data_IF_150915602610
#
_entry.id   IF_150915602610
#
_cell.length_a   1.000
_cell.length_b   1.000
_cell.length_c   1.000
_cell.angle_alpha   90.00
_cell.angle_beta   90.00
_cell.angle_gamma   90.00
#
_symmetry.space_group_name_H-M   'P 1'
#
loop_
_entity.id
_entity.type
_entity.pdbx_description
1 polymer ?
#
# COMPACT_ATOMS: atom_id res chain seq x y z
N UNK A 1 -6.45 41.99 -88.76
CA UNK A 1 -5.01 42.34 -89.73
C UNK A 1 -4.04 41.67 -88.29
N UNK A 2 -3.43 41.52 -88.82
CA UNK A 2 -2.07 40.34 -88.63
C UNK A 2 -0.88 41.77 -87.42
N UNK A 3 -0.74 41.01 -86.41
CA UNK A 3 0.92 40.84 -85.85
C UNK A 3 1.03 40.25 -85.22
N UNK A 4 1.93 39.43 -84.62
CA UNK A 4 2.64 39.07 -83.33
C UNK A 4 3.89 40.17 -82.94
N UNK A 5 4.67 39.83 -82.34
CA UNK A 5 5.73 40.65 -81.68
C UNK A 5 6.45 40.44 -80.40
N UNK A 6 7.71 40.17 -79.80
CA UNK A 6 8.29 39.37 -78.90
C UNK A 6 9.44 40.51 -78.30
N UNK A 7 9.91 39.79 -77.41
CA UNK A 7 11.03 40.58 -77.13
C UNK A 7 10.72 41.45 -75.80
N UNK A 8 11.99 41.24 -74.51
CA UNK A 8 12.86 40.45 -73.85
C UNK A 8 13.33 41.29 -72.83
N UNK A 9 13.79 40.68 -71.30
CA UNK A 9 14.96 41.36 -70.61
C UNK A 9 14.39 42.85 -70.22
N UNK A 10 14.03 42.92 -68.77
CA UNK A 10 14.81 41.69 -67.15
C UNK A 10 15.82 43.63 -66.97
N UNK A 11 15.47 43.66 -65.52
CA UNK A 11 16.79 44.29 -64.77
C UNK A 11 16.02 44.91 -63.18
N UNK A 12 16.21 43.98 -62.08
CA UNK A 12 16.72 44.73 -61.23
C UNK A 12 15.70 45.66 -60.02
N UNK A 13 14.63 45.09 -58.99
CA UNK A 13 14.52 45.94 -57.67
C UNK A 13 14.69 44.48 -56.64
N UNK A 14 16.01 44.65 -55.99
CA UNK A 14 15.78 44.08 -54.45
C UNK A 14 15.42 44.62 -53.96
N UNK A 15 14.31 44.69 -52.50
CA UNK A 15 14.25 45.10 -51.18
C UNK A 15 13.59 43.76 -49.94
N UNK A 16 14.64 44.04 -49.44
CA UNK A 16 14.50 42.86 -47.98
C UNK A 16 13.00 42.35 -47.41
N UNK A 17 12.96 40.85 -47.26
CA UNK A 17 12.24 40.55 -46.77
C UNK A 17 13.13 40.28 -45.20
N UNK A 18 12.94 40.60 -43.73
CA UNK A 18 13.71 40.56 -42.67
C UNK A 18 12.79 39.08 -42.27
N UNK A 19 13.20 38.09 -42.73
CA UNK A 19 12.36 36.66 -42.20
C UNK A 19 13.17 36.46 -40.73
N UNK A 20 12.55 37.07 -39.75
CA UNK A 20 13.43 36.56 -38.34
C UNK A 20 12.64 34.77 -38.16
N UNK A 21 13.96 33.78 -39.06
CA UNK A 21 13.98 32.81 -38.35
C UNK A 21 13.90 32.99 -36.89
N UNK A 22 12.92 32.77 -36.22
CA UNK A 22 13.18 32.18 -34.49
C UNK A 22 13.09 30.90 -34.32
N UNK A 23 14.29 29.91 -34.42
CA UNK A 23 14.74 28.72 -34.10
C UNK A 23 13.94 28.78 -32.41
N UNK A 24 13.10 28.55 -32.34
CA UNK A 24 12.32 27.73 -31.32
C UNK A 24 12.98 26.25 -31.01
N UNK A 25 13.85 26.43 -30.38
CA UNK A 25 14.50 25.29 -29.75
C UNK A 25 13.54 24.70 -29.00
N UNK A 26 12.62 24.10 -28.85
CA UNK A 26 11.43 24.03 -27.97
C UNK A 26 12.36 22.64 -27.19
N UNK A 27 12.79 22.90 -25.34
CA UNK A 27 13.31 21.84 -24.82
C UNK A 27 12.64 20.82 -25.09
N UNK A 28 12.87 19.59 -25.59
CA UNK A 28 12.12 18.59 -25.37
C UNK A 28 12.03 18.54 -23.96
N UNK A 29 11.12 19.08 -23.27
CA UNK A 29 10.73 18.53 -21.20
C UNK A 29 10.51 17.45 -21.12
N UNK A 30 11.70 16.47 -20.75
CA UNK A 30 11.87 15.15 -20.58
C UNK A 30 10.68 14.85 -20.14
N UNK A 31 9.86 13.92 -20.85
CA UNK A 31 8.97 13.41 -20.28
C UNK A 31 9.02 12.60 -19.02
N UNK A 32 8.33 12.77 -17.73
CA UNK A 32 8.76 11.61 -16.59
C UNK A 32 8.97 10.08 -17.42
N UNK A 33 9.74 9.77 -16.95
CA UNK A 33 9.97 8.07 -17.41
C UNK A 33 8.88 7.48 -17.15
N UNK A 34 7.65 7.21 -18.06
CA UNK A 34 6.61 6.26 -18.09
C UNK A 34 7.01 4.65 -17.02
N UNK A 35 6.29 4.63 -15.95
CA UNK A 35 6.39 3.54 -15.24
C UNK A 35 5.53 3.05 -15.93
N UNK A 36 5.61 1.56 -16.27
CA UNK A 36 4.78 0.85 -17.30
C UNK A 36 4.33 -0.38 -16.59
N UNK A 37 4.96 -0.45 -15.14
CA UNK A 37 4.82 -2.41 -14.93
C UNK A 37 4.62 -2.16 -13.16
N UNK A 38 3.34 -2.26 -12.45
CA UNK A 38 3.38 -2.70 -11.09
C UNK A 38 3.40 -4.56 -11.25
N UNK A 39 4.34 -4.98 -10.28
CA UNK A 39 4.28 -6.24 -9.99
C UNK A 39 4.70 -5.98 -8.30
N UNK A 40 3.48 -7.73 -7.65
CA UNK A 40 3.20 -7.57 -6.56
C UNK A 40 3.88 -8.87 -5.93
N UNK A 41 4.76 -8.71 -5.08
CA UNK A 41 6.02 -10.21 -4.39
C UNK A 41 5.25 -10.45 -3.04
N UNK A 42 5.00 -12.01 -2.99
CA UNK A 42 4.79 -12.29 -1.36
C UNK A 42 6.52 -12.86 -1.05
N UNK A 43 7.19 -12.35 0.26
CA UNK A 43 7.99 -12.72 0.31
C UNK A 43 8.53 -13.74 1.67
N UNK A 44 9.87 -14.17 1.81
CA UNK A 44 9.50 -14.62 3.26
C UNK A 44 9.02 -13.71 4.65
N UNK A 45 8.41 -14.84 5.71
CA UNK A 45 7.64 -13.94 6.83
C UNK A 45 6.47 -13.80 6.00
N UNK A 46 6.04 -13.79 4.92
CA UNK A 46 4.40 -13.29 4.83
C UNK A 46 4.34 -11.49 4.32
N UNK A 47 5.96 -11.12 4.17
CA UNK A 47 5.94 -10.03 3.62
C UNK A 47 5.27 -9.68 1.91
N UNK A 48 5.12 -8.36 2.05
CA UNK A 48 4.43 -8.00 0.59
C UNK A 48 5.29 -6.83 0.16
N UNK A 49 5.83 -7.08 -0.74
CA UNK A 49 6.81 -5.83 -1.41
C UNK A 49 5.94 -5.66 -2.87
N UNK A 50 5.89 -4.55 -3.50
CA UNK A 50 5.44 -3.77 -4.56
C UNK A 50 6.86 -3.53 -5.23
N UNK A 51 6.58 -3.69 -6.52
CA UNK A 51 7.68 -2.92 -7.35
C UNK A 51 7.13 -2.35 -8.65
N UNK A 52 7.09 -1.11 -8.98
CA UNK A 52 6.92 0.07 -10.26
C UNK A 52 8.44 -0.34 -11.04
N UNK A 53 8.15 -1.15 -12.07
CA UNK A 53 9.29 -0.67 -13.37
C UNK A 53 9.34 0.03 -14.18
N UNK A 54 10.13 0.37 -15.03
CA UNK A 54 10.38 1.62 -15.67
C UNK A 54 11.76 0.91 -16.68
N UNK A 55 12.29 1.70 -17.89
CA UNK A 55 13.26 1.03 -18.44
C UNK A 55 14.48 0.43 -18.00
N UNK A 56 15.01 1.52 -16.98
CA UNK A 56 16.26 1.55 -16.78
C UNK A 56 16.58 1.61 -15.05
N UNK A 57 15.36 1.70 -14.54
CA UNK A 57 15.06 1.78 -13.00
C UNK A 57 13.89 0.69 -12.74
N UNK A 58 13.71 0.37 -10.87
CA UNK A 58 12.53 0.40 -10.78
C UNK A 58 12.28 0.79 -9.14
N UNK A 59 11.31 1.35 -8.98
CA UNK A 59 10.78 1.40 -7.59
C UNK A 59 10.15 0.08 -6.81
N UNK A 60 10.96 -0.02 -5.63
CA UNK A 60 10.74 -0.31 -4.62
C UNK A 60 9.94 -0.12 -3.49
N UNK A 61 8.95 -0.83 -2.90
CA UNK A 61 7.87 -0.38 -1.63
C UNK A 61 8.22 -1.69 -0.60
N UNK A 62 8.81 -1.36 0.51
CA UNK A 62 9.46 -1.96 1.38
C UNK A 62 7.66 -2.70 2.11
N UNK A 63 7.59 -4.07 2.81
CA UNK A 63 6.92 -4.18 4.07
C UNK A 63 6.81 -3.39 4.57
N UNK A 64 5.40 -2.56 4.41
CA UNK A 64 4.88 -1.63 5.69
C UNK A 64 5.63 -0.64 5.90
N UNK A 65 5.93 0.01 4.44
CA UNK A 65 6.26 1.68 4.43
C UNK A 65 5.40 2.55 3.32
N UNK A 66 5.26 3.46 3.46
CA UNK A 66 4.89 4.46 1.99
C UNK A 66 5.78 4.93 1.28
N UNK A 67 7.38 4.67 1.80
CA UNK A 67 8.26 5.21 0.91
C UNK A 67 8.58 4.36 -0.13
N UNK A 68 8.89 4.41 -1.52
CA UNK A 68 9.20 3.90 -2.28
C UNK A 68 11.37 4.32 -3.10
N UNK A 69 11.70 2.95 -2.59
CA UNK A 69 13.57 3.36 -3.05
C UNK A 69 13.74 3.08 -4.17
N UNK A 70 14.27 4.29 -5.27
CA UNK A 70 14.30 4.19 -6.25
C UNK A 70 15.98 3.04 -6.58
N UNK A 71 15.56 2.42 -7.65
CA UNK A 71 16.86 1.07 -8.08
C UNK A 71 17.10 1.61 -8.84
N UNK A 72 18.45 2.11 -9.67
CA UNK A 72 18.52 2.15 -10.88
C UNK A 72 19.17 0.28 -11.33
N UNK A 73 18.84 0.18 -12.47
CA UNK A 73 19.15 -0.70 -13.41
C UNK A 73 20.78 -1.42 -12.99
N UNK A 74 21.49 -2.43 -12.93
CA UNK A 74 22.88 -2.70 -12.34
C UNK A 74 22.94 -4.22 -13.59
N UNK A 75 24.22 -4.12 -13.37
CA UNK A 75 24.97 -5.40 -14.69
C UNK A 75 24.37 -6.35 -13.43
N UNK A 76 24.27 -8.02 -13.80
CA UNK A 76 23.90 -9.37 -13.63
C UNK A 76 24.21 -10.28 -14.37
N UNK A 77 25.14 -11.39 -13.77
CA UNK A 77 25.41 -12.35 -14.31
C UNK A 77 24.13 -13.33 -14.65
N UNK A 78 22.85 -13.36 -14.54
CA UNK A 78 21.38 -13.71 -14.52
C UNK A 78 20.50 -13.13 -13.85
N UNK A 79 19.36 -12.91 -14.70
CA UNK A 79 18.26 -12.24 -14.56
C UNK A 79 18.08 -10.52 -14.69
N UNK A 80 17.68 -9.81 -13.75
CA UNK A 80 17.58 -8.48 -13.69
C UNK A 80 17.87 -8.04 -12.49
N UNK A 81 18.97 -6.95 -12.00
CA UNK A 81 19.36 -6.50 -10.67
C UNK A 81 19.18 -5.24 -11.24
N UNK A 82 18.41 -4.95 -9.88
CA UNK A 82 18.12 -3.37 -9.43
C UNK A 82 18.61 -2.75 -8.03
N UNK A 83 19.82 -1.69 -8.31
CA UNK A 83 20.54 -1.35 -6.87
C UNK A 83 21.10 0.08 -7.11
N UNK A 84 20.68 0.57 -5.49
CA UNK A 84 21.67 2.15 -5.30
C UNK A 84 22.96 2.07 -5.18
N UNK A 85 23.20 1.04 -5.11
CA UNK A 85 24.88 0.61 -4.86
C UNK A 85 25.36 1.16 -3.27
N UNK A 86 24.22 1.55 -2.52
CA UNK A 86 24.14 1.57 -1.21
C UNK A 86 23.89 1.18 -0.12
N UNK A 87 23.69 -0.45 -0.69
CA UNK A 87 23.25 -1.78 0.48
C UNK A 87 22.03 -2.24 0.09
N UNK A 88 20.92 -1.15 -0.66
CA UNK A 88 19.60 -2.11 -1.34
C UNK A 88 19.92 -2.32 -2.44
N UNK A 89 19.02 -3.75 -2.77
CA UNK A 89 18.70 -4.58 -3.85
C UNK A 89 17.52 -5.14 -4.47
N UNK A 90 17.42 -5.22 -5.51
CA UNK A 90 15.95 -5.98 -6.28
C UNK A 90 16.46 -6.76 -7.43
N UNK A 91 16.97 -8.07 -6.97
CA UNK A 91 17.13 -9.21 -8.17
C UNK A 91 15.66 -9.74 -8.36
N UNK A 92 15.83 -10.19 -9.92
CA UNK A 92 14.36 -10.81 -9.82
C UNK A 92 14.59 -11.76 -11.07
N UNK A 93 14.44 -12.95 -11.69
CA UNK A 93 14.34 -13.92 -12.59
C UNK A 93 12.95 -14.51 -12.71
N UNK A 94 12.14 -14.28 -13.91
CA UNK A 94 10.69 -15.05 -13.90
C UNK A 94 9.89 -14.54 -12.88
N UNK A 95 9.24 -15.69 -12.37
CA UNK A 95 8.15 -15.27 -10.79
C UNK A 95 9.04 -15.58 -9.99
N UNK A 96 10.53 -15.35 -9.32
CA UNK A 96 11.05 -15.41 -8.55
C UNK A 96 11.82 -14.31 -8.14
N UNK A 97 12.10 -13.59 -6.82
CA UNK A 97 12.88 -12.42 -6.76
C UNK A 97 13.45 -12.55 -5.09
N UNK A 98 14.93 -11.73 -5.18
CA UNK A 98 15.57 -11.67 -4.28
C UNK A 98 15.69 -9.97 -3.50
N UNK A 99 15.14 -9.79 -2.86
CA UNK A 99 15.58 -8.25 -1.55
C UNK A 99 16.45 -7.95 -0.58
N UNK A 100 17.56 -7.23 -0.87
CA UNK A 100 18.44 -6.85 -0.03
C UNK A 100 18.30 -5.52 0.52
N UNK A 101 18.50 -5.17 2.09
CA UNK A 101 18.86 -3.63 2.52
C UNK A 101 19.85 -3.86 3.67
N UNK A 102 20.24 -2.87 4.09
CA UNK A 102 21.14 -2.77 5.13
C UNK A 102 20.09 -3.81 6.23
N UNK A 103 19.08 -3.75 6.74
CA UNK A 103 18.41 -3.83 8.04
C UNK A 103 18.52 -5.59 8.02
N UNK A 104 18.17 -5.72 6.01
CA UNK A 104 17.38 -7.05 6.33
C UNK A 104 17.11 -7.57 4.67
N UNK A 105 17.39 -9.34 5.01
CA UNK A 105 17.13 -10.15 3.14
C UNK A 105 16.27 -10.77 3.05
N UNK A 106 15.26 -10.43 1.87
CA UNK A 106 14.37 -11.50 2.02
C UNK A 106 15.02 -12.20 0.37
N UNK A 107 15.50 -14.21 0.52
CA UNK A 107 16.00 -14.66 -0.31
C UNK A 107 14.54 -15.18 -0.98
N UNK A 108 13.61 -15.61 -0.88
CA UNK A 108 12.47 -15.84 -1.43
C UNK A 108 11.32 -15.37 -1.62
N UNK A 109 11.27 -14.16 -2.58
CA UNK A 109 10.19 -13.37 -3.09
C UNK A 109 9.59 -14.33 -4.37
N UNK A 110 7.88 -14.33 -4.02
CA UNK A 110 7.07 -15.42 -5.44
C UNK A 110 6.44 -13.96 -5.94
N UNK A 111 6.48 -14.09 -7.17
CA UNK A 111 5.70 -13.44 -7.90
C UNK A 111 4.04 -13.62 -7.78
N UNK A 112 2.92 -12.73 -6.98
CA UNK A 112 1.92 -13.34 -7.11
C UNK A 112 0.70 -12.40 -8.22
N UNK A 113 1.37 -11.03 -8.42
CA UNK A 113 0.56 -10.27 -9.80
C UNK A 113 0.94 -9.41 -10.37
N UNK A 114 1.00 -8.80 -11.08
CA UNK A 114 1.41 -7.82 -12.31
C UNK A 114 0.28 -7.30 -13.18
N UNK A 115 0.38 -5.76 -13.73
CA UNK A 115 -0.62 -4.74 -14.04
C UNK A 115 -0.32 -3.32 -13.85
N UNK A 116 -0.90 -2.72 -14.34
CA UNK A 116 -1.15 -1.15 -14.35
C UNK A 116 -0.84 -0.29 -13.00
N UNK A 117 0.12 0.24 -12.65
CA UNK A 117 0.20 1.25 -11.79
C UNK A 117 -1.02 1.31 -10.62
N UNK A 118 -1.50 1.15 -9.64
CA UNK A 118 -2.41 1.27 -9.17
C UNK A 118 -3.77 0.08 -9.75
N UNK A 119 -3.29 -0.38 -9.93
CA UNK A 119 -4.58 -1.48 -10.61
C UNK A 119 -4.42 -3.14 -9.68
N UNK A 120 -3.26 -3.16 -9.14
CA UNK A 120 -3.05 -4.05 -8.06
C UNK A 120 -3.94 -4.27 -6.81
N UNK A 121 -4.63 -4.95 -6.27
CA UNK A 121 -5.48 -5.41 -5.59
C UNK A 121 -3.98 -5.67 -4.19
N UNK A 122 -3.95 -5.05 -3.09
CA UNK A 122 -2.87 -6.09 -1.98
C UNK A 122 -3.50 -7.40 -1.97
N UNK A 123 -2.87 -8.49 -2.02
CA UNK A 123 -3.38 -9.59 -1.38
C UNK A 123 -3.29 -9.63 0.47
N UNK A 124 -4.74 -9.99 1.08
CA UNK A 124 -4.77 -9.91 2.24
C UNK A 124 -4.14 -10.79 3.14
N UNK A 125 -3.23 -10.27 3.55
CA UNK A 125 -2.33 -11.41 4.62
C UNK A 125 -2.95 -10.48 6.06
N UNK A 126 -3.23 -11.39 7.05
CA UNK A 126 -3.71 -11.31 8.35
C UNK A 126 -2.06 -11.02 8.94
N UNK A 127 -2.25 -9.47 9.43
CA UNK A 127 -0.83 -8.83 10.05
C UNK A 127 -0.06 -8.23 9.55
N UNK A 128 -0.42 -8.23 7.78
CA UNK A 128 0.95 -7.16 7.11
C UNK A 128 0.35 -5.81 6.73
N UNK A 129 -0.69 -5.05 6.88
CA UNK A 129 -0.65 -3.77 6.80
C UNK A 129 0.12 -3.14 8.05
N UNK A 130 1.13 -2.92 8.00
CA UNK A 130 2.15 -2.33 8.82
C UNK A 130 1.46 -0.63 9.48
N UNK A 131 1.01 -0.04 8.40
CA UNK A 131 -0.10 1.38 8.76
C UNK A 131 -0.39 1.45 9.92
N UNK A 132 0.23 2.37 10.88
CA UNK A 132 -0.53 2.72 12.43
C UNK A 132 -2.10 2.89 12.49
N UNK A 133 -2.65 3.10 11.32
CA UNK A 133 -3.80 3.31 11.28
C UNK A 133 -5.05 1.88 10.66
N UNK A 134 -3.87 0.91 10.57
CA UNK A 134 -4.58 0.08 10.47
C UNK A 134 -5.25 -0.55 11.28
N UNK A 135 -6.67 -1.39 10.67
CA UNK A 135 -7.81 -2.29 11.46
C UNK A 135 -6.90 -3.58 12.11
N UNK A 136 -6.80 -3.95 13.34
CA UNK A 136 -6.57 -4.86 13.67
C UNK A 136 -7.59 -6.19 13.85
N UNK A 137 -8.17 -5.34 14.82
CA UNK A 137 -9.52 -6.39 14.95
C UNK A 137 -10.83 -5.00 15.06
N UNK A 138 -12.03 -5.84 14.42
CA UNK A 138 -13.05 -6.08 14.45
C UNK A 138 -13.84 -6.82 15.24
N UNK A 139 -14.55 -6.49 16.10
CA UNK A 139 -15.49 -7.09 17.01
C UNK A 139 -16.68 -6.52 17.30
N UNK A 140 -18.03 -7.28 16.99
CA UNK A 140 -19.43 -7.00 17.73
C UNK A 140 -20.64 -7.94 18.23
N UNK A 141 -21.14 -7.17 18.97
CA UNK A 141 -22.33 -8.07 19.60
C UNK A 141 -23.73 -7.65 19.64
N UNK A 142 -24.76 -8.45 19.85
CA UNK A 142 -26.16 -8.05 19.67
C UNK A 142 -27.22 -7.84 21.10
N UNK A 143 -26.80 -7.98 21.91
CA UNK A 143 -27.60 -8.18 23.14
C UNK A 143 -26.33 -8.03 24.56
N UNK A 144 -26.17 -6.68 25.14
CA UNK A 144 -26.61 -5.47 24.37
C UNK A 144 -25.51 -4.83 23.10
N UNK A 145 -26.04 -4.44 22.47
CA UNK A 145 -25.38 -3.85 21.26
C UNK A 145 -24.12 -3.18 20.90
N UNK A 146 -23.04 -4.21 20.65
CA UNK A 146 -21.83 -3.01 20.57
C UNK A 146 -20.76 -3.48 20.06
N UNK A 147 -19.83 -2.67 19.10
CA UNK A 147 -19.18 -2.60 18.19
C UNK A 147 -17.56 -2.16 19.12
N UNK A 148 -16.62 -2.61 18.18
CA UNK A 148 -14.70 -2.74 18.58
C UNK A 148 -14.27 -2.63 17.47
N UNK A 149 -13.58 -1.42 17.31
CA UNK A 149 -12.36 -1.49 16.19
C UNK A 149 -10.80 -0.96 17.37
N UNK A 150 -9.88 -1.87 16.45
CA UNK A 150 -8.80 -1.81 17.09
C UNK A 150 -7.72 -1.14 15.85
N UNK A 151 -7.22 -0.57 16.47
CA UNK A 151 -6.39 -0.27 15.21
C UNK A 151 -4.67 -0.31 15.76
N UNK A 152 -3.83 -0.81 15.27
CA UNK A 152 -2.59 -0.80 15.23
C UNK A 152 -1.79 0.15 16.07
N UNK A 153 -1.58 1.16 16.16
CA UNK A 153 -1.21 1.99 17.01
C UNK A 153 -1.68 2.06 18.27
N UNK A 154 -2.33 0.76 18.49
CA UNK A 154 -2.92 0.72 19.78
C UNK A 154 -4.41 1.72 20.65
N UNK A 155 -4.70 2.36 19.12
CA UNK A 155 -6.31 3.36 19.49
C UNK A 155 -7.22 2.24 18.77
N UNK A 156 -8.75 2.79 19.67
CA UNK A 156 -9.74 2.18 18.82
C UNK A 156 -11.08 2.89 19.44
N UNK A 157 -12.05 2.53 18.49
CA UNK A 157 -13.71 2.93 18.96
C UNK A 157 -14.22 1.95 19.12
N UNK A 158 -15.28 2.13 20.87
CA UNK A 158 -15.95 1.37 21.20
C UNK A 158 -17.63 2.13 20.78
N UNK A 159 -18.36 1.93 20.08
CA UNK A 159 -19.61 1.82 20.25
C UNK A 159 -20.32 0.98 20.84
N UNK A 160 -21.47 1.51 21.97
CA UNK A 160 -22.28 0.59 22.68
C UNK A 160 -22.96 1.26 23.19
N UNK A 161 -24.21 0.70 24.54
CA UNK A 161 -25.74 1.22 24.17
C UNK A 161 -26.33 1.27 23.26
N UNK A 162 -26.37 0.23 22.50
CA UNK A 162 -27.31 0.07 20.77
C UNK A 162 -26.75 1.20 20.14
N UNK A 163 -25.36 1.63 19.73
CA UNK A 163 -25.27 2.14 18.85
C UNK A 163 -25.15 3.70 19.44
N UNK A 164 -25.97 4.18 20.16
CA UNK A 164 -25.81 5.90 20.90
C UNK A 164 -24.60 6.21 21.53
N UNK A 165 -23.57 5.62 22.10
CA UNK A 165 -22.64 5.76 22.91
C UNK A 165 -21.06 5.33 21.78
N UNK A 166 -20.39 6.34 21.56
CA UNK A 166 -18.95 6.31 21.01
C UNK A 166 -18.11 6.82 22.32
N UNK A 167 -16.93 6.13 22.19
CA UNK A 167 -15.90 6.12 23.07
C UNK A 167 -14.64 5.72 22.74
N UNK A 168 -14.05 7.01 22.60
CA UNK A 168 -12.40 6.39 22.12
C UNK A 168 -11.82 5.89 22.54
N UNK A 169 -10.82 4.77 22.43
CA UNK A 169 -9.99 4.14 23.00
C UNK A 169 -8.16 4.01 22.69
N UNK A 170 -7.57 3.99 23.82
CA UNK A 170 -6.16 4.45 23.54
C UNK A 170 -5.38 3.45 24.76
N UNK A 171 -3.76 3.19 24.33
CA UNK A 171 -3.07 2.30 24.73
C UNK A 171 -4.05 1.00 24.95
N UNK A 172 -3.79 0.31 23.99
CA UNK A 172 -3.84 -1.13 23.53
C UNK A 172 -3.01 -1.48 24.06
N UNK A 173 -2.94 -2.64 25.06
CA UNK A 173 -1.53 -3.20 24.94
C UNK A 173 -1.93 -5.08 25.39
N UNK A 174 -1.54 -6.20 25.21
CA UNK A 174 -1.58 -6.91 25.08
C UNK A 174 -0.61 -7.70 26.28
N UNK A 175 -1.73 -8.02 27.38
CA UNK A 175 -1.41 -8.43 29.00
C UNK A 175 -1.26 -9.93 29.05
N UNK A 176 -1.66 -10.46 28.35
CA UNK A 176 -1.69 -12.24 27.93
C UNK A 176 -1.99 -12.50 27.00
N UNK A 177 -1.35 -13.53 26.30
CA UNK A 177 -1.25 -15.05 25.45
C UNK A 177 -1.01 -16.58 25.59
N UNK A 178 -1.89 -17.01 25.79
CA UNK A 178 -2.37 -18.76 25.04
C UNK A 178 -2.24 -19.05 23.91
N UNK A 179 -2.08 -20.51 23.62
CA UNK A 179 -2.62 -20.92 22.19
C UNK A 179 -3.92 -20.93 21.53
N UNK A 180 -4.99 -20.20 22.43
CA UNK A 180 -6.46 -20.39 22.32
C UNK A 180 -6.84 -18.91 22.35
N UNK A 181 -6.30 -18.14 23.27
CA UNK A 181 -6.71 -16.51 24.08
C UNK A 181 -5.65 -15.73 23.69
N UNK A 182 -5.75 -14.35 23.41
CA UNK A 182 -5.65 -13.58 23.61
C UNK A 182 -6.16 -12.47 24.49
N UNK A 183 -5.46 -11.63 25.70
CA UNK A 183 -6.22 -10.53 25.99
C UNK A 183 -5.21 -9.52 26.27
N UNK A 184 -6.26 -8.23 26.20
CA UNK A 184 -5.75 -7.05 26.38
C UNK A 184 -6.36 -6.15 27.48
N UNK A 185 -5.51 -5.03 27.54
CA UNK A 185 -6.07 -3.88 28.53
C UNK A 185 -5.89 -2.44 27.31
N UNK A 186 -7.06 -1.54 27.47
CA UNK A 186 -7.07 -0.88 26.64
C UNK A 186 -7.44 0.69 28.10
N UNK A 187 -7.16 1.99 27.59
CA UNK A 187 -8.08 2.88 28.31
C UNK A 187 -9.15 3.63 27.54
N UNK A 188 -9.87 4.19 27.66
CA UNK A 188 -10.94 5.06 27.29
C UNK A 188 -9.62 6.51 27.71
N UNK A 189 -10.54 7.71 26.67
CA UNK A 189 -10.08 9.19 27.20
C UNK A 189 -9.90 9.35 28.60
N UNK A 190 -10.80 9.21 29.61
CA UNK A 190 -10.90 9.69 30.95
C UNK A 190 -10.13 8.55 31.83
N UNK A 191 -9.52 7.71 31.12
CA UNK A 191 -8.44 6.99 32.04
C UNK A 191 -8.93 5.39 32.31
N UNK A 192 -10.05 5.55 32.12
CA UNK A 192 -11.50 4.36 32.63
C UNK A 192 -10.67 2.68 31.72
N UNK A 193 -9.90 1.85 32.87
CA UNK A 193 -9.80 0.68 31.57
C UNK A 193 -10.67 0.21 31.77
N UNK A 194 -10.41 -0.77 30.40
CA UNK A 194 -11.29 -1.79 29.82
C UNK A 194 -10.45 -2.99 29.82
N UNK A 195 -11.01 -4.45 29.68
CA UNK A 195 -10.13 -5.77 29.23
C UNK A 195 -10.64 -5.92 27.83
N UNK A 196 -10.15 -6.60 27.19
CA UNK A 196 -11.14 -7.54 25.81
C UNK A 196 -10.32 -8.63 25.90
N UNK A 197 -10.78 -9.87 25.60
CA UNK A 197 -9.89 -11.19 25.44
C UNK A 197 -10.53 -11.90 23.67
N UNK A 198 -9.76 -12.03 22.97
CA UNK A 198 -10.20 -12.63 21.89
C UNK A 198 -9.78 -14.09 21.79
N UNK A 199 -10.33 -14.73 21.67
CA UNK A 199 -10.66 -16.52 21.80
C UNK A 199 -10.31 -16.95 19.89
N UNK A 200 -9.51 -17.45 19.89
CA UNK A 200 -9.22 -18.39 18.38
C UNK A 200 -10.52 -19.52 18.48
N UNK A 201 -11.91 -18.89 18.18
CA UNK A 201 -13.06 -20.25 18.47
C UNK A 201 -13.83 -19.62 17.59
N UNK A 202 -14.00 -20.70 16.74
CA UNK A 202 -15.02 -20.16 15.49
C UNK A 202 -16.66 -19.67 16.30
N UNK A 203 -16.70 -18.50 16.12
CA UNK A 203 -18.17 -17.69 16.55
C UNK A 203 -19.31 -17.46 15.52
N UNK A 204 -20.53 -17.72 15.68
CA UNK A 204 -21.63 -17.42 14.64
C UNK A 204 -22.49 -16.44 14.99
N UNK A 205 -22.81 -15.28 14.55
CA UNK A 205 -23.37 -14.18 14.84
C UNK A 205 -24.47 -14.14 14.98
N UNK A 206 -25.50 -13.90 15.98
CA UNK A 206 -26.64 -14.49 16.13
C UNK A 206 -27.56 -13.48 15.19
N UNK A 207 -26.99 -12.56 15.15
CA UNK A 207 -28.29 -11.91 13.93
C UNK A 207 -28.49 -12.08 12.58
N UNK A 208 -26.94 -12.45 11.81
CA UNK A 208 -26.87 -12.95 10.36
C UNK A 208 -26.44 -14.12 10.31
N UNK A 209 -25.88 -15.00 11.56
CA UNK A 209 -25.55 -16.05 11.33
C UNK A 209 -24.29 -16.40 10.18
N UNK A 210 -23.18 -15.16 10.28
CA UNK A 210 -22.16 -15.18 9.64
C UNK A 210 -21.17 -15.76 10.23
N UNK A 211 -19.96 -16.59 9.67
CA UNK A 211 -19.09 -17.27 10.77
C UNK A 211 -17.83 -16.21 10.39
N UNK A 212 -17.25 -16.42 11.95
CA UNK A 212 -16.23 -15.07 12.56
C UNK A 212 -15.23 -15.93 13.08
N UNK A 213 -14.18 -16.18 12.77
CA UNK A 213 -12.45 -16.58 13.28
C UNK A 213 -12.20 -16.85 14.90
N UNK A 214 -13.34 -15.67 15.54
CA UNK A 214 -12.54 -15.26 16.71
C UNK A 214 -14.56 -14.71 17.70
N UNK A 215 -14.33 -15.21 18.89
CA UNK A 215 -15.05 -15.08 19.75
C UNK A 215 -14.46 -13.55 20.66
N UNK A 216 -15.38 -12.78 21.05
CA UNK A 216 -14.80 -11.39 21.62
C UNK A 216 -15.37 -11.02 23.03
N UNK A 217 -14.95 -11.02 24.04
CA UNK A 217 -15.40 -10.85 25.19
C UNK A 217 -14.86 -9.39 25.46
N UNK A 218 -15.32 -8.20 26.26
CA UNK A 218 -15.18 -7.31 26.66
C UNK A 218 -15.85 -6.34 27.66
N UNK A 219 -15.34 -6.05 28.58
CA UNK A 219 -15.35 -5.80 30.14
C UNK A 219 -14.82 -4.09 29.90
N UNK A 220 -16.46 -3.48 30.40
CA UNK A 220 -16.09 -1.70 30.51
C UNK A 220 -17.14 -1.22 31.27
N UNK A 221 -16.70 -0.34 32.31
CA UNK A 221 -17.60 0.18 32.89
C UNK A 221 -18.44 -1.02 33.71
N UNK A 222 -18.01 -2.11 33.89
CA UNK A 222 -18.74 -3.26 35.01
C UNK A 222 -19.62 -4.30 34.12
N UNK A 223 -19.95 -3.68 32.79
CA UNK A 223 -20.63 -4.69 31.94
C UNK A 223 -19.41 -5.55 31.55
N UNK A 224 -20.08 -6.60 30.93
CA UNK A 224 -19.46 -7.71 30.08
C UNK A 224 -20.45 -7.74 28.38
N UNK A 225 -19.45 -7.50 27.73
CA UNK A 225 -19.83 -7.51 26.31
C UNK A 225 -19.37 -8.86 25.58
N UNK A 226 -20.23 -9.68 24.77
CA UNK A 226 -19.51 -10.86 23.86
C UNK A 226 -20.70 -11.21 22.72
N UNK A 227 -19.48 -11.76 21.89
CA UNK A 227 -19.76 -11.27 20.46
C UNK A 227 -18.59 -11.76 19.80
N UNK A 228 -18.83 -11.62 18.33
CA UNK A 228 -18.12 -12.43 17.31
C UNK A 228 -17.04 -11.28 16.92
N UNK A 229 -15.57 -11.72 16.10
CA UNK A 229 -15.06 -11.00 15.50
C UNK A 229 -13.79 -11.33 14.76
N UNK A 230 -13.17 -10.64 13.86
CA UNK A 230 -11.84 -10.77 13.06
C UNK A 230 -10.97 -9.83 13.18
N UNK A 231 -9.61 -10.69 13.22
CA UNK A 231 -8.10 -10.48 13.46
C UNK A 231 -7.54 -9.49 11.99
N UNK A 232 -7.10 -8.51 11.68
CA UNK A 232 -6.44 -8.34 10.26
C UNK A 232 -4.92 -8.05 10.46
#
# INVERSE_FOLDING_TARGET
MISASWKVKGLAAAVLLLGLAACSSNPQAQQPEAVQQASLWLCDGMDVMQTRSAVNKLWLQLPGSEDWLELPQARAASGALYSNGQGSSFWNRDERARVTTPEREWLNCQLQATGEVGSLELPFIPGSNTSPEAVTLRASGHNPGWTLIIRQNGTGELLHNFGTRRTSLKKAEQVHQDLIRRQYRIQDEQGQTAEYTVENILCVEVGTGEPFPHRVTLEYQGHQYRGCGQSF
#
